data_IF_793369022667
#
_entry.id   IF_793369022667
#
_cell.length_a   1.000
_cell.length_b   1.000
_cell.length_c   1.000
_cell.angle_alpha   90.00
_cell.angle_beta   90.00
_cell.angle_gamma   90.00
#
_symmetry.space_group_name_H-M   'P 1'
#
loop_
_entity.id
_entity.type
_entity.pdbx_description
1 polymer ?
#
# COMPACT_ATOMS: atom_id res chain seq x y z
N UNK A 1 -32.33 4.51 34.55
CA UNK A 1 -31.31 4.21 33.81
C UNK A 1 -30.73 3.79 32.65
N UNK A 2 -31.67 2.71 32.27
CA UNK A 2 -31.58 1.85 31.18
C UNK A 2 -31.10 2.58 29.82
N UNK A 3 -32.00 3.79 29.51
CA UNK A 3 -32.43 4.80 28.45
C UNK A 3 -30.79 5.43 28.15
N UNK A 4 -30.18 5.90 29.70
CA UNK A 4 -28.92 6.78 29.39
C UNK A 4 -27.69 5.75 29.09
N UNK A 5 -28.11 4.59 29.24
CA UNK A 5 -26.67 3.25 28.53
C UNK A 5 -27.17 3.04 27.44
N UNK A 6 -28.29 2.45 26.94
CA UNK A 6 -28.43 2.72 25.38
C UNK A 6 -27.81 3.60 24.45
N UNK A 7 -28.19 5.29 25.10
CA UNK A 7 -28.02 6.29 24.08
C UNK A 7 -26.13 6.49 24.13
N UNK A 8 -25.90 6.11 25.78
CA UNK A 8 -24.33 5.68 25.81
C UNK A 8 -23.54 5.08 24.24
N UNK A 9 -23.87 3.63 24.74
CA UNK A 9 -23.45 2.76 23.88
C UNK A 9 -23.61 3.11 22.06
N UNK A 10 -24.81 3.36 21.47
CA UNK A 10 -25.29 3.92 20.30
C UNK A 10 -23.69 5.09 19.97
N UNK A 11 -23.67 6.35 20.90
CA UNK A 11 -22.95 6.96 20.70
C UNK A 11 -21.37 6.20 20.48
N UNK A 12 -20.71 5.63 21.16
CA UNK A 12 -19.73 4.64 21.50
C UNK A 12 -19.50 3.64 20.17
N UNK A 13 -20.71 3.47 19.30
CA UNK A 13 -20.16 2.49 18.15
C UNK A 13 -20.71 3.23 17.22
N UNK A 14 -21.13 4.86 16.82
CA UNK A 14 -21.01 5.77 16.06
C UNK A 14 -19.67 6.11 15.98
N UNK A 15 -18.87 6.56 17.11
CA UNK A 15 -17.98 7.42 17.32
C UNK A 15 -16.79 6.07 17.06
N UNK A 16 -16.67 4.60 16.96
CA UNK A 16 -16.48 4.42 16.43
C UNK A 16 -16.02 3.48 14.95
N UNK A 17 -17.48 3.62 14.62
CA UNK A 17 -17.36 3.67 12.85
C UNK A 17 -17.11 4.56 12.39
N UNK A 18 -17.13 5.89 12.73
CA UNK A 18 -16.51 7.07 12.56
C UNK A 18 -14.99 7.14 12.50
N UNK A 19 -14.71 6.87 13.35
CA UNK A 19 -12.77 6.18 13.76
C UNK A 19 -12.66 5.40 12.22
N UNK A 20 -12.79 4.28 12.35
CA UNK A 20 -12.56 3.21 10.98
C UNK A 20 -13.09 3.78 9.69
N UNK A 21 -14.12 4.50 9.95
CA UNK A 21 -13.50 5.45 8.29
C UNK A 21 -12.93 6.53 8.24
N UNK A 22 -12.63 7.13 9.08
CA UNK A 22 -11.29 8.46 9.21
C UNK A 22 -10.19 6.98 9.08
N UNK A 23 -9.42 6.30 9.69
CA UNK A 23 -8.31 5.51 8.89
C UNK A 23 -8.79 5.26 7.59
N UNK A 24 -9.55 4.62 7.64
CA UNK A 24 -9.93 3.79 5.72
C UNK A 24 -9.06 4.57 4.85
N UNK A 25 -10.34 6.32 4.78
CA UNK A 25 -10.26 7.35 4.28
C UNK A 25 -8.44 7.76 4.35
N UNK A 26 -7.93 7.77 5.31
CA UNK A 26 -6.73 8.31 5.61
C UNK A 26 -5.49 7.72 4.76
N UNK A 27 -5.51 6.27 5.10
CA UNK A 27 -4.62 5.44 3.85
C UNK A 27 -4.99 5.13 3.07
N UNK A 28 -6.02 5.58 2.21
CA UNK A 28 -6.51 5.57 0.83
C UNK A 28 -6.37 6.67 0.52
N UNK A 29 -6.28 7.84 1.03
CA UNK A 29 -5.43 9.33 0.59
C UNK A 29 -4.16 9.50 0.66
N UNK A 30 -3.47 8.51 0.80
CA UNK A 30 -1.92 9.23 0.91
C UNK A 30 -1.86 10.26 -0.17
N UNK A 31 -1.11 11.49 0.08
CA UNK A 31 -1.30 12.42 -1.22
C UNK A 31 0.63 12.21 -1.79
N UNK A 32 1.19 11.59 -0.75
CA UNK A 32 2.64 11.32 -2.14
C UNK A 32 2.67 10.28 -2.62
N UNK A 33 1.28 9.59 -2.66
CA UNK A 33 0.83 8.05 -3.56
C UNK A 33 0.39 9.25 -5.14
N UNK A 34 0.82 9.11 -5.75
CA UNK A 34 -0.09 9.50 -6.94
C UNK A 34 -0.99 8.63 -8.00
N UNK A 35 -0.81 7.62 -7.79
CA UNK A 35 -1.68 6.48 -7.67
C UNK A 35 -2.91 5.77 -6.85
N UNK A 36 -3.21 7.33 -5.62
CA UNK A 36 -4.27 7.22 -5.00
C UNK A 36 -5.57 7.17 -5.87
N UNK A 37 -5.95 7.49 -6.78
CA UNK A 37 -7.14 7.58 -7.53
C UNK A 37 -6.89 6.16 -8.53
N UNK A 38 -6.22 5.62 -8.57
CA UNK A 38 -6.43 4.67 -9.50
C UNK A 38 -6.85 3.15 -8.29
N UNK A 39 -7.71 2.71 -8.84
CA UNK A 39 -8.31 1.22 -8.26
C UNK A 39 -6.79 0.38 -8.34
N UNK A 40 -7.13 -0.13 -6.60
CA UNK A 40 -6.28 -1.65 -6.50
C UNK A 40 -5.91 -2.24 -7.49
N UNK A 41 -7.00 -3.18 -8.23
CA UNK A 41 -7.17 -3.84 -8.53
C UNK A 41 -6.48 -3.88 -10.32
N UNK A 42 -6.60 -1.98 -10.68
CA UNK A 42 -6.40 -2.16 -12.10
C UNK A 42 -4.56 -1.44 -11.53
N UNK A 43 -4.74 -1.62 -10.62
CA UNK A 43 -2.85 -0.75 -10.24
C UNK A 43 -2.07 -2.14 -10.60
N UNK A 44 -2.66 -3.09 -9.74
CA UNK A 44 -1.71 -4.17 -9.85
C UNK A 44 -2.08 -5.34 -11.56
N UNK A 45 -3.01 -5.44 -11.74
CA UNK A 45 -3.33 -5.88 -12.82
C UNK A 45 -3.37 -5.70 -14.27
N UNK A 46 -3.77 -3.84 -14.16
CA UNK A 46 -4.13 -3.25 -15.20
C UNK A 46 -2.56 -3.19 -16.27
N UNK A 47 -2.90 -2.99 -17.14
CA UNK A 47 -2.16 -3.05 -18.88
C UNK A 47 -0.99 -2.12 -18.57
N UNK A 48 -1.19 -0.69 -17.21
CA UNK A 48 0.03 -0.05 -17.42
C UNK A 48 0.10 0.27 -15.55
N UNK A 49 -0.24 -0.65 -14.90
CA UNK A 49 -0.04 -0.54 -13.71
C UNK A 49 1.02 -1.00 -12.79
N UNK A 50 1.26 -1.43 -11.84
CA UNK A 50 2.83 -1.75 -10.84
C UNK A 50 3.20 -2.93 -11.44
N UNK A 51 1.80 -4.06 -11.83
CA UNK A 51 2.25 -5.27 -12.08
C UNK A 51 3.34 -5.41 -13.30
N UNK A 52 2.43 -4.45 -14.29
CA UNK A 52 3.01 -4.42 -15.72
C UNK A 52 4.38 -3.11 -15.61
N UNK A 53 4.79 -2.93 -14.72
CA UNK A 53 6.58 -2.13 -14.60
C UNK A 53 6.84 -3.11 -13.55
N UNK A 54 6.63 -3.90 -13.20
CA UNK A 54 7.78 -4.94 -12.07
C UNK A 54 7.97 -5.67 -13.35
N UNK A 55 6.84 -6.53 -14.18
CA UNK A 55 7.69 -7.31 -15.19
C UNK A 55 8.64 -6.81 -16.27
N UNK A 56 8.12 -5.86 -16.32
CA UNK A 56 8.94 -4.84 -18.00
C UNK A 56 10.08 -4.36 -17.59
N UNK A 57 10.63 -4.13 -15.88
CA UNK A 57 11.60 -3.15 -15.13
C UNK A 57 12.79 -3.94 -15.11
N UNK A 58 13.95 -3.66 -15.87
CA UNK A 58 14.95 -4.60 -16.21
C UNK A 58 16.07 -3.39 -15.03
N UNK A 59 15.91 -2.50 -15.18
CA UNK A 59 16.73 -1.37 -13.67
C UNK A 59 15.86 -1.29 -12.33
N UNK A 60 15.30 -1.89 -11.88
CA UNK A 60 14.65 -1.57 -10.64
C UNK A 60 15.22 -0.26 -9.71
N UNK A 61 16.59 -0.30 -9.74
CA UNK A 61 17.28 0.87 -9.05
C UNK A 61 16.86 2.13 -9.55
N UNK A 62 16.69 2.34 -10.61
CA UNK A 62 16.61 3.89 -11.00
C UNK A 62 15.21 4.41 -10.57
N UNK A 63 14.16 3.26 -10.41
CA UNK A 63 12.95 4.12 -10.16
C UNK A 63 12.10 3.27 -9.14
N UNK A 64 12.14 2.18 -8.74
CA UNK A 64 11.45 1.15 -7.99
C UNK A 64 12.67 1.36 -6.75
N UNK A 65 13.80 1.05 -6.21
CA UNK A 65 14.17 1.40 -4.99
C UNK A 65 13.86 2.44 -4.31
N UNK A 66 14.19 3.44 -5.06
CA UNK A 66 14.08 5.14 -4.77
C UNK A 66 12.25 4.97 -4.24
N UNK A 67 11.30 4.72 -4.83
CA UNK A 67 9.86 4.88 -4.26
C UNK A 67 9.60 3.62 -2.91
N UNK A 68 9.78 2.80 -3.31
CA UNK A 68 9.98 1.96 -2.04
C UNK A 68 10.73 2.41 -0.69
N UNK A 69 11.70 3.13 -0.73
CA UNK A 69 12.68 3.81 0.13
C UNK A 69 12.09 4.94 0.68
N UNK A 70 10.79 5.87 0.07
CA UNK A 70 10.55 7.41 0.23
C UNK A 70 9.21 6.56 0.79
N UNK A 71 8.76 5.28 0.80
CA UNK A 71 7.25 4.61 1.41
C UNK A 71 7.95 3.91 2.65
N UNK A 72 9.40 4.12 2.85
CA UNK A 72 9.94 3.31 4.02
C UNK A 72 9.38 1.82 4.24
N UNK A 73 9.43 1.30 2.59
CA UNK A 73 9.52 -0.20 3.12
C UNK A 73 10.52 -0.84 2.68
N UNK A 74 12.00 0.17 2.37
CA UNK A 74 13.18 -0.67 2.30
C UNK A 74 12.99 -0.71 1.13
N UNK A 75 12.95 -0.18 -0.53
CA UNK A 75 14.06 0.09 -1.60
C UNK A 75 14.04 -1.75 -2.06
N UNK A 76 15.79 -2.17 -2.49
CA UNK A 76 16.13 -3.34 -3.16
C UNK A 76 15.45 -4.58 -1.66
N UNK A 77 15.34 -4.34 -0.71
CA UNK A 77 14.78 -5.71 0.56
C UNK A 77 13.43 -5.67 0.31
N UNK A 78 12.82 -4.69 -0.49
CA UNK A 78 11.36 -4.44 -0.28
C UNK A 78 11.12 -5.74 -1.43
N UNK A 79 11.85 -5.60 -2.25
CA UNK A 79 11.36 -5.88 -3.78
C UNK A 79 11.82 -7.83 -3.04
N UNK A 80 13.10 -8.14 -2.58
CA UNK A 80 13.19 -9.27 -1.92
C UNK A 80 11.99 -10.24 -1.38
N UNK A 81 11.34 -9.73 -0.44
CA UNK A 81 10.24 -10.00 0.63
C UNK A 81 9.42 -10.14 -0.21
N UNK A 82 8.86 -9.44 -1.54
CA UNK A 82 7.70 -9.67 -2.25
C UNK A 82 7.67 -10.65 -3.42
N UNK A 83 9.30 -11.44 -4.07
CA UNK A 83 9.49 -12.26 -4.35
C UNK A 83 9.73 -13.43 -3.40
N UNK A 84 10.19 -13.38 -1.89
CA UNK A 84 9.88 -14.24 -1.01
C UNK A 84 8.80 -15.36 -0.55
N UNK A 85 7.95 -14.29 -0.62
CA UNK A 85 6.29 -14.08 0.01
C UNK A 85 5.79 -14.80 -1.30
N UNK A 86 5.91 -14.97 -2.49
CA UNK A 86 5.28 -15.56 -3.96
C UNK A 86 6.20 -16.33 -4.07
N UNK A 87 7.00 -17.11 -3.52
CA UNK A 87 7.78 -18.21 -3.68
C UNK A 87 9.13 -18.12 -5.00
N UNK A 88 9.13 -17.16 -5.42
CA UNK A 88 9.50 -16.82 -6.75
C UNK A 88 11.03 -16.66 -6.14
N UNK A 89 11.76 -17.65 -6.82
CA UNK A 89 13.51 -17.03 -6.85
C UNK A 89 14.11 -16.01 -8.06
N UNK A 90 14.25 -15.03 -8.19
CA UNK A 90 14.66 -14.19 -9.11
C UNK A 90 15.96 -13.69 -8.66
N UNK A 91 17.27 -13.41 -9.28
CA UNK A 91 18.18 -12.44 -9.06
C UNK A 91 17.59 -10.93 -9.08
N UNK A 92 17.43 -10.18 -8.27
CA UNK A 92 17.07 -9.06 -8.56
C UNK A 92 18.10 -8.04 -8.41
N UNK A 93 17.77 -7.33 -10.18
CA UNK A 93 18.91 -6.23 -10.50
C UNK A 93 19.70 -5.37 -9.25
N UNK A 94 20.77 -5.06 -8.90
CA UNK A 94 21.71 -4.45 -8.04
C UNK A 94 21.51 -2.82 -8.80
N UNK A 95 21.34 -1.72 -7.71
CA UNK A 95 22.47 -0.43 -7.96
C UNK A 95 23.66 -0.65 -8.00
N UNK A 96 24.45 -0.53 -9.53
CA UNK A 96 25.54 -0.31 -9.57
C UNK A 96 26.09 0.59 -8.77
N UNK A 97 27.53 0.17 -8.06
CA UNK A 97 28.61 0.81 -7.13
C UNK A 97 29.35 1.71 -7.54
#
# INVERSE_FOLDING_TARGET
MERKRVIRTFITFVLFAALVAVIIISQNRDPSNPHSSVPKETWIHGPKGHGYAVLNNQQPWKQCYTCHEKKGLGGETYCQSCHDQSGVKVVIPKKPQ
#
